data_IF_002786338557
#
_entry.id   IF_002786338557
#
_cell.length_a   1.000
_cell.length_b   1.000
_cell.length_c   1.000
_cell.angle_alpha   90.00
_cell.angle_beta   90.00
_cell.angle_gamma   90.00
#
_symmetry.space_group_name_H-M   'P 1'
#
loop_
_entity.id
_entity.type
_entity.pdbx_description
1 polymer ?
#
# COMPACT_ATOMS: atom_id res chain seq x y z
N UNK A 1 -1.40 -12.43 18.14
CA UNK A 1 -3.01 -13.22 18.49
C UNK A 1 -3.77 -12.50 18.15
N UNK A 2 -4.96 -13.50 17.71
CA UNK A 2 -6.31 -13.42 18.07
C UNK A 2 -6.88 -14.25 18.57
N UNK A 3 -7.92 -13.75 19.57
CA UNK A 3 -8.98 -14.65 20.42
C UNK A 3 -10.43 -14.89 19.67
N UNK A 4 -10.83 -16.44 20.56
CA UNK A 4 -11.76 -16.89 19.40
C UNK A 4 -13.37 -15.64 19.15
N UNK A 5 -13.78 -15.46 18.59
CA UNK A 5 -15.16 -14.54 18.12
C UNK A 5 -14.30 -13.09 18.54
N UNK A 6 -13.08 -13.07 18.51
CA UNK A 6 -12.74 -11.48 18.59
C UNK A 6 -11.53 -10.73 17.43
N UNK A 7 -12.27 -9.81 16.43
CA UNK A 7 -12.09 -9.18 15.05
C UNK A 7 -9.61 -9.10 15.42
N UNK A 8 -9.06 -9.22 15.25
CA UNK A 8 -7.50 -8.51 15.29
C UNK A 8 -7.68 -8.27 13.95
N UNK A 9 -6.62 -7.19 13.98
CA UNK A 9 -6.06 -6.21 13.22
C UNK A 9 -4.44 -5.97 12.55
N UNK A 10 -3.89 -5.99 11.94
CA UNK A 10 -2.80 -6.05 11.95
C UNK A 10 -2.64 -4.84 10.30
N UNK A 11 -1.68 -4.02 10.85
CA UNK A 11 -1.58 -2.73 9.57
C UNK A 11 0.01 -2.31 9.66
N UNK A 12 0.52 -2.77 8.60
CA UNK A 12 1.51 -2.36 8.30
C UNK A 12 1.50 -1.82 7.05
N UNK A 13 1.69 -0.13 7.32
CA UNK A 13 1.38 0.82 6.34
C UNK A 13 2.52 1.97 6.69
N UNK A 14 3.21 2.93 5.46
CA UNK A 14 4.03 4.14 6.02
C UNK A 14 2.86 5.05 5.41
N UNK A 15 2.36 6.52 6.18
CA UNK A 15 2.01 7.44 5.65
C UNK A 15 2.41 8.16 4.96
N UNK A 16 1.87 8.60 3.87
CA UNK A 16 2.54 9.41 2.07
C UNK A 16 1.57 10.60 2.56
N UNK A 17 2.51 11.38 2.93
CA UNK A 17 2.05 12.80 3.51
C UNK A 17 1.92 13.93 2.17
N UNK A 18 0.95 14.44 1.70
CA UNK A 18 0.66 15.58 0.82
C UNK A 18 0.15 16.86 1.01
N UNK A 19 -0.03 17.39 0.06
CA UNK A 19 -0.72 18.86 0.45
C UNK A 19 -1.58 19.46 -0.88
N UNK A 20 -2.85 19.85 -0.19
CA UNK A 20 -3.58 20.62 -1.24
C UNK A 20 -3.60 22.00 -1.13
N UNK A 21 -3.74 22.46 -2.63
CA UNK A 21 -3.42 24.28 -2.42
C UNK A 21 -4.92 24.89 -2.18
N UNK A 22 -5.28 25.88 -1.54
CA UNK A 22 -6.64 26.22 -2.13
C UNK A 22 -5.96 27.79 -2.80
N UNK A 23 -6.84 28.31 -3.68
CA UNK A 23 -6.32 29.51 -4.36
C UNK A 23 -7.20 30.22 -4.28
N UNK A 24 -7.34 31.96 -3.31
CA UNK A 24 -8.17 32.88 -3.29
C UNK A 24 -7.97 34.12 -4.26
N UNK A 25 -8.05 34.28 -5.11
CA UNK A 25 -7.82 35.38 -6.04
C UNK A 25 -9.02 36.57 -5.99
N UNK A 26 -8.59 37.29 -5.20
CA UNK A 26 -8.96 38.67 -5.22
C UNK A 26 -8.94 40.08 -6.45
N UNK A 27 -9.67 39.88 -7.29
CA UNK A 27 -9.38 40.98 -8.36
C UNK A 27 -8.81 42.28 -8.02
N UNK A 28 -7.99 43.22 -8.77
CA UNK A 28 -7.93 44.51 -8.65
C UNK A 28 -9.09 45.35 -9.03
N UNK A 29 -9.56 46.24 -7.69
CA UNK A 29 -10.24 47.49 -8.15
C UNK A 29 -9.81 48.45 -8.19
N UNK A 30 -9.96 49.70 -8.29
CA UNK A 30 -9.88 51.34 -8.39
C UNK A 30 -8.70 51.81 -7.62
N UNK A 31 -8.92 50.56 -6.69
CA UNK A 31 -8.39 51.31 -5.07
C UNK A 31 -7.62 50.36 -4.04
N UNK A 32 -7.51 49.13 -4.94
CA UNK A 32 -7.34 47.66 -4.24
C UNK A 32 -6.43 46.74 -5.09
N UNK A 33 -4.80 46.98 -5.01
CA UNK A 33 -4.41 45.69 -5.96
C UNK A 33 -5.03 44.31 -5.85
N UNK A 34 -4.57 43.45 -6.56
CA UNK A 34 -4.86 42.09 -6.87
C UNK A 34 -4.16 41.35 -6.17
N UNK A 35 -4.81 40.65 -5.18
CA UNK A 35 -4.40 39.96 -3.94
C UNK A 35 -4.53 38.18 -4.36
N UNK A 36 -3.91 37.41 -4.05
CA UNK A 36 -3.51 36.24 -4.42
C UNK A 36 -3.15 35.67 -2.81
N UNK A 37 -3.99 34.80 -2.26
CA UNK A 37 -3.84 34.40 -1.52
C UNK A 37 -4.00 32.51 -1.20
N UNK A 38 -2.55 32.14 -0.61
CA UNK A 38 -2.57 30.46 -0.88
C UNK A 38 -2.99 30.00 0.62
N UNK A 39 -3.67 28.91 0.47
CA UNK A 39 -3.85 28.24 2.10
C UNK A 39 -3.07 26.73 1.63
N UNK A 40 -2.53 26.19 2.42
CA UNK A 40 -2.05 25.10 2.16
C UNK A 40 -2.56 24.31 3.33
N UNK A 41 -3.30 22.89 2.86
CA UNK A 41 -3.53 22.19 3.75
C UNK A 41 -2.83 20.92 3.84
N UNK A 42 -2.79 20.05 4.81
CA UNK A 42 -1.89 18.66 4.79
C UNK A 42 -2.93 17.85 4.93
N UNK A 43 -2.64 16.41 4.10
CA UNK A 43 -3.20 15.44 4.05
C UNK A 43 -2.13 13.77 4.37
N UNK A 44 -2.70 13.17 4.83
CA UNK A 44 -1.78 11.52 5.48
C UNK A 44 -2.84 10.37 4.85
N UNK A 45 -2.50 9.76 3.96
CA UNK A 45 -2.96 8.45 3.07
C UNK A 45 -2.15 7.23 3.60
N UNK A 46 -2.77 6.17 4.10
CA UNK A 46 -1.71 5.14 4.85
C UNK A 46 -1.69 4.24 3.39
N UNK A 47 -0.17 3.85 2.91
CA UNK A 47 0.04 3.09 2.00
C UNK A 47 0.69 1.73 2.22
N UNK A 48 0.45 0.82 2.13
CA UNK A 48 0.94 -0.63 2.72
C UNK A 48 -0.48 -1.70 3.08
N UNK A 49 -0.15 -2.92 3.64
CA UNK A 49 -1.25 -3.33 3.57
C UNK A 49 -2.57 -3.39 5.69
N UNK A 50 -3.30 -4.01 5.43
CA UNK A 50 -4.16 -3.67 6.70
C UNK A 50 -4.78 -5.17 6.45
N UNK A 51 -4.86 -5.93 7.16
CA UNK A 51 -5.49 -7.01 7.05
C UNK A 51 -6.12 -7.78 8.64
N UNK A 52 -7.59 -7.51 8.76
CA UNK A 52 -9.02 -7.84 9.73
C UNK A 52 -8.83 -9.40 9.63
N UNK A 53 -8.96 -9.72 10.51
CA UNK A 53 -9.35 -11.32 10.44
C UNK A 53 -9.99 -11.81 12.16
N UNK A 54 -11.07 -12.40 11.91
CA UNK A 54 -12.02 -12.90 13.27
C UNK A 54 -12.18 -14.56 13.36
N UNK A 55 -11.24 -14.87 13.72
CA UNK A 55 -11.06 -16.16 13.89
C UNK A 55 -12.75 -16.90 14.22
N UNK A 56 -13.46 -17.91 14.17
CA UNK A 56 -14.32 -18.66 15.12
C UNK A 56 -13.79 -20.18 15.22
N UNK A 57 -13.66 -20.65 16.08
CA UNK A 57 -12.77 -21.92 16.43
C UNK A 57 -13.85 -22.80 16.86
N UNK A 58 -14.20 -24.16 16.30
CA UNK A 58 -15.21 -25.14 16.64
C UNK A 58 -14.53 -26.24 17.69
N UNK A 59 -15.19 -26.93 18.15
CA UNK A 59 -15.36 -27.78 19.20
C UNK A 59 -14.47 -28.90 18.34
N UNK A 60 -14.45 -29.42 17.11
CA UNK A 60 -13.81 -30.57 16.04
C UNK A 60 -12.43 -29.70 15.64
N UNK A 61 -11.80 -28.37 16.14
CA UNK A 61 -10.64 -28.48 15.47
C UNK A 61 -10.32 -28.10 14.37
N UNK A 62 -12.01 -27.15 13.52
CA UNK A 62 -11.92 -26.29 12.55
C UNK A 62 -11.69 -24.63 13.57
N UNK A 63 -11.09 -24.00 12.32
CA UNK A 63 -11.24 -22.57 12.78
C UNK A 63 -11.87 -21.92 11.19
N UNK A 64 -12.91 -21.49 11.13
CA UNK A 64 -13.44 -20.72 10.49
C UNK A 64 -12.60 -19.15 10.80
N UNK A 65 -12.51 -18.51 9.50
CA UNK A 65 -11.44 -17.38 9.33
C UNK A 65 -12.28 -16.16 8.98
N UNK A 66 -13.23 -15.56 9.15
CA UNK A 66 -13.12 -13.93 8.62
C UNK A 66 -11.96 -13.06 7.87
N UNK A 67 -11.82 -12.96 6.98
CA UNK A 67 -10.32 -12.11 6.59
C UNK A 67 -10.82 -11.46 6.18
N UNK A 68 -10.77 -10.13 5.95
CA UNK A 68 -10.55 -9.03 5.12
C UNK A 68 -8.98 -8.24 4.76
N UNK A 69 -8.60 -8.61 3.67
CA UNK A 69 -7.17 -8.05 3.84
C UNK A 69 -7.69 -6.67 2.60
N UNK A 70 -6.41 -5.41 3.19
CA UNK A 70 -6.78 -4.24 1.98
C UNK A 70 -5.29 -3.78 1.70
N UNK A 71 -4.89 -3.79 0.51
CA UNK A 71 -3.50 -3.29 0.21
C UNK A 71 -3.81 -1.70 -1.00
N UNK A 72 -2.94 -0.77 -0.27
CA UNK A 72 -3.18 0.10 -0.67
C UNK A 72 -1.60 0.49 -1.62
N UNK A 73 -1.49 1.26 -2.63
CA UNK A 73 -0.29 1.47 -2.90
C UNK A 73 -0.37 2.92 -4.13
N UNK A 74 1.18 3.22 -3.72
CA UNK A 74 1.05 5.00 -4.88
C UNK A 74 1.05 4.05 -6.35
N UNK A 75 0.27 4.81 -7.39
CA UNK A 75 0.59 3.61 -8.60
C UNK A 75 0.93 5.39 -9.68
N UNK A 76 1.15 6.37 -8.82
CA UNK A 76 0.98 7.69 -9.76
C UNK A 76 1.26 9.17 -8.78
N UNK A 77 1.12 10.27 -9.54
CA UNK A 77 0.97 11.61 -9.01
C UNK A 77 0.65 12.26 -9.88
N UNK A 78 -0.21 12.54 -9.83
CA UNK A 78 -1.10 13.91 -10.50
C UNK A 78 -0.69 15.32 -10.08
N UNK A 79 -0.41 16.16 -10.91
CA UNK A 79 -0.33 17.47 -10.49
C UNK A 79 -1.48 18.55 -10.28
N UNK A 80 -1.68 18.78 -9.07
CA UNK A 80 -2.19 19.86 -8.86
C UNK A 80 -2.34 21.42 -9.69
N UNK A 81 -2.84 21.82 -10.56
CA UNK A 81 -3.29 22.76 -11.19
C UNK A 81 -3.39 24.19 -10.94
N UNK A 82 -3.41 23.89 -9.35
CA UNK A 82 -3.74 25.50 -8.58
C UNK A 82 -2.74 26.49 -8.44
N UNK A 83 -1.38 25.40 -8.45
CA UNK A 83 -0.42 26.87 -8.43
C UNK A 83 0.46 27.31 -9.50
N UNK A 84 -0.08 26.72 -10.88
CA UNK A 84 0.05 26.98 -12.12
C UNK A 84 -0.84 28.03 -12.70
N UNK A 85 -2.16 28.21 -12.33
CA UNK A 85 -3.08 28.84 -12.46
C UNK A 85 -2.54 30.61 -11.81
N UNK A 86 -2.05 30.30 -10.52
CA UNK A 86 -1.35 31.48 -9.94
C UNK A 86 0.10 31.97 -10.05
N UNK A 87 0.60 31.23 -11.55
CA UNK A 87 2.12 32.11 -12.27
C UNK A 87 3.15 31.18 -11.13
N UNK A 88 2.91 30.30 -10.20
CA UNK A 88 4.24 29.65 -9.35
C UNK A 88 4.37 28.73 -10.05
N UNK A 89 5.87 29.01 -9.86
CA UNK A 89 7.05 28.18 -10.55
C UNK A 89 7.13 26.61 -9.96
N UNK A 90 6.60 26.11 -8.93
CA UNK A 90 6.40 24.57 -8.58
C UNK A 90 5.33 23.81 -8.69
N UNK A 91 5.56 22.52 -8.91
CA UNK A 91 4.57 21.45 -9.33
C UNK A 91 4.03 21.00 -7.97
N UNK A 92 2.67 21.15 -7.34
CA UNK A 92 2.48 20.35 -6.32
C UNK A 92 2.09 19.00 -6.57
N UNK A 93 2.50 17.87 -5.99
CA UNK A 93 1.90 16.23 -6.31
C UNK A 93 1.28 15.84 -5.80
N UNK A 94 0.13 15.26 -6.09
CA UNK A 94 -1.25 14.42 -5.37
C UNK A 94 -0.66 12.68 -5.65
N UNK A 95 -0.84 11.96 -4.72
CA UNK A 95 -0.44 10.77 -5.47
C UNK A 95 -1.69 10.12 -5.64
N UNK A 96 -1.66 9.51 -6.89
CA UNK A 96 -2.85 8.27 -6.95
C UNK A 96 -2.94 7.37 -5.83
N UNK A 97 -3.67 6.67 -5.68
CA UNK A 97 -4.04 5.95 -4.83
C UNK A 97 -4.59 4.62 -5.73
N UNK A 98 -3.91 3.37 -5.52
CA UNK A 98 -4.59 1.87 -6.09
C UNK A 98 -5.15 1.27 -4.63
N UNK A 99 -6.53 1.18 -4.09
CA UNK A 99 -6.91 0.22 -3.12
C UNK A 99 -7.17 -1.11 -3.91
N UNK A 100 -7.04 -2.31 -3.33
CA UNK A 100 -7.27 -3.56 -3.52
C UNK A 100 -8.17 -4.00 -1.64
N UNK A 101 -8.98 -4.80 -1.81
CA UNK A 101 -9.76 -5.30 -0.93
C UNK A 101 -10.58 -6.35 -1.39
N UNK A 102 -10.45 -7.62 -0.57
CA UNK A 102 -10.92 -8.88 -0.40
C UNK A 102 -11.27 -9.19 0.51
N UNK A 103 -12.26 -9.45 0.87
CA UNK A 103 -13.12 -10.15 2.00
C UNK A 103 -13.93 -11.36 1.38
N UNK A 104 -13.58 -12.67 2.42
CA UNK A 104 -13.44 -14.04 2.22
C UNK A 104 -14.12 -14.53 3.71
N UNK A 105 -14.29 -15.77 3.94
CA UNK A 105 -14.59 -16.08 4.80
C UNK A 105 -14.30 -18.15 4.45
N UNK A 106 -13.29 -18.56 5.43
CA UNK A 106 -12.45 -19.64 5.02
C UNK A 106 -12.94 -20.41 5.76
N UNK A 107 -12.77 -21.87 5.73
CA UNK A 107 -12.29 -22.92 7.13
C UNK A 107 -11.84 -23.82 6.77
N UNK A 108 -10.35 -24.13 7.89
CA UNK A 108 -9.51 -24.79 7.78
C UNK A 108 -9.05 -25.53 9.26
N UNK A 109 -8.25 -26.57 8.95
CA UNK A 109 -7.92 -27.14 10.40
C UNK A 109 -7.06 -26.61 10.92
N UNK A 110 -6.85 -27.03 12.36
CA UNK A 110 -5.77 -26.31 13.04
C UNK A 110 -4.40 -26.74 12.32
N UNK A 111 -3.56 -25.63 12.64
CA UNK A 111 -1.75 -26.22 11.55
C UNK A 111 -1.59 -26.56 9.99
N UNK A 112 -2.78 -26.33 9.29
CA UNK A 112 -2.85 -26.63 7.96
C UNK A 112 -2.83 -25.23 7.69
N UNK A 113 -2.70 -25.69 6.14
CA UNK A 113 -2.17 -24.00 5.24
C UNK A 113 -3.11 -23.93 4.26
N UNK A 114 -3.65 -22.87 4.45
CA UNK A 114 -4.95 -22.52 2.83
C UNK A 114 -3.92 -21.39 2.35
N UNK A 115 -4.37 -21.40 1.12
CA UNK A 115 -3.96 -19.90 0.32
C UNK A 115 -5.42 -19.70 -0.38
N UNK A 116 -4.89 -18.03 -0.09
CA UNK A 116 -5.81 -17.08 -0.53
C UNK A 116 -5.34 -16.43 -1.82
N UNK A 117 -5.54 -16.46 -3.51
CA UNK A 117 -5.33 -16.15 -4.36
C UNK A 117 -6.06 -15.29 -5.23
N UNK A 118 -5.60 -14.89 -6.26
CA UNK A 118 -6.83 -14.32 -7.16
C UNK A 118 -7.14 -12.90 -7.45
N UNK A 119 -6.25 -12.29 -7.26
CA UNK A 119 -5.98 -10.85 -7.38
C UNK A 119 -5.19 -10.56 -8.67
N UNK A 120 -5.33 -11.14 -9.70
CA UNK A 120 -4.05 -10.71 -10.59
C UNK A 120 -4.70 -9.49 -11.40
N UNK A 121 -3.38 -8.66 -11.57
CA UNK A 121 -2.82 -7.52 -12.72
C UNK A 121 -2.25 -7.95 -13.57
N UNK A 122 -2.83 -7.16 -14.87
CA UNK A 122 -2.47 -6.81 -16.06
C UNK A 122 -1.91 -5.63 -16.32
N UNK A 123 -0.74 -5.19 -16.48
CA UNK A 123 -0.25 -4.13 -16.87
C UNK A 123 0.41 -4.16 -17.79
N UNK A 124 0.41 -2.84 -19.11
CA UNK A 124 0.90 -3.13 -20.28
C UNK A 124 1.81 -1.73 -20.38
N UNK A 125 3.34 -1.68 -20.24
CA UNK A 125 4.32 -0.66 -19.87
C UNK A 125 4.45 -0.91 -21.32
N UNK A 126 4.50 0.18 -21.79
CA UNK A 126 4.74 0.89 -23.10
C UNK A 126 5.95 1.70 -23.22
N UNK A 127 7.57 1.33 -23.25
CA UNK A 127 8.25 1.88 -23.62
C UNK A 127 8.66 2.49 -25.00
N UNK A 128 9.32 3.45 -25.48
CA UNK A 128 8.82 4.12 -26.63
C UNK A 128 10.90 4.37 -26.81
N UNK A 129 11.67 3.84 -26.76
CA UNK A 129 13.08 4.43 -27.58
C UNK A 129 13.03 5.79 -28.71
N UNK A 130 13.63 6.45 -28.94
CA UNK A 130 14.01 7.08 -30.06
C UNK A 130 14.96 7.61 -30.29
N UNK A 131 15.74 8.01 -31.67
CA UNK A 131 16.69 8.73 -31.30
C UNK A 131 16.40 10.38 -31.71
N UNK A 132 16.95 11.04 -30.36
CA UNK A 132 16.63 12.67 -30.80
C UNK A 132 16.49 13.33 -32.23
N UNK A 133 15.43 14.04 -32.03
CA UNK A 133 15.49 14.66 -33.88
C UNK A 133 14.90 13.95 -34.92
N UNK A 134 15.37 12.84 -34.69
CA UNK A 134 14.70 11.78 -36.16
C UNK A 134 13.64 11.15 -35.53
N UNK A 135 13.28 10.68 -34.80
CA UNK A 135 12.23 9.92 -34.23
C UNK A 135 11.30 10.91 -34.34
N UNK A 136 10.94 12.05 -34.48
CA UNK A 136 10.32 12.99 -34.32
C UNK A 136 9.69 13.45 -36.33
N UNK A 137 10.28 13.12 -36.93
CA UNK A 137 10.12 13.42 -38.13
C UNK A 137 9.02 12.67 -38.81
N UNK A 138 7.81 13.42 -39.48
CA UNK A 138 6.16 12.61 -40.04
C UNK A 138 7.06 11.94 -41.34
N UNK A 139 6.40 10.62 -41.32
CA UNK A 139 6.33 9.81 -42.23
C UNK A 139 7.90 8.45 -41.99
N UNK A 140 9.13 9.11 -41.55
CA UNK A 140 10.45 8.36 -41.17
C UNK A 140 10.41 7.96 -39.70
N UNK A 141 10.35 9.28 -38.71
CA UNK A 141 10.47 8.22 -37.57
C UNK A 141 10.04 7.37 -36.58
N UNK A 142 9.43 6.73 -37.61
CA UNK A 142 9.44 5.05 -36.86
C UNK A 142 10.58 4.36 -37.05
N UNK A 143 11.50 5.16 -38.22
CA UNK A 143 12.47 3.59 -38.61
C UNK A 143 13.25 4.23 -37.42
N UNK A 144 13.81 5.25 -36.41
CA UNK A 144 14.43 5.89 -35.45
C UNK A 144 13.85 5.87 -34.24
N UNK A 145 12.58 4.64 -34.12
CA UNK A 145 12.32 4.73 -32.94
C UNK A 145 12.30 3.01 -32.49
N UNK A 146 12.00 2.90 -31.27
CA UNK A 146 11.97 1.53 -31.22
C UNK A 146 10.96 1.79 -29.67
N UNK A 147 10.06 0.57 -29.96
CA UNK A 147 9.08 0.83 -29.22
C UNK A 147 8.85 -0.88 -28.54
N UNK A 148 8.76 -0.74 -27.32
CA UNK A 148 8.88 -2.25 -26.34
C UNK A 148 7.73 -2.01 -25.40
N UNK A 149 6.73 -2.92 -25.30
CA UNK A 149 5.35 -3.21 -24.84
C UNK A 149 6.02 -4.60 -24.36
N UNK A 150 5.90 -4.09 -22.54
CA UNK A 150 6.31 -5.59 -21.54
C UNK A 150 5.02 -5.45 -21.03
N UNK A 151 4.39 -6.89 -20.86
CA UNK A 151 3.07 -7.33 -20.09
C UNK A 151 3.85 -8.16 -18.55
N UNK A 152 3.61 -6.90 -17.71
CA UNK A 152 3.25 -7.48 -16.71
C UNK A 152 2.34 -8.17 -15.63
N UNK A 153 2.49 -9.09 -15.67
CA UNK A 153 1.45 -9.59 -14.58
C UNK A 153 1.81 -9.75 -13.18
N UNK A 154 0.91 -9.21 -12.40
CA UNK A 154 1.03 -9.21 -10.87
C UNK A 154 0.12 -10.12 -10.26
N UNK A 155 -0.01 -10.78 -9.36
CA UNK A 155 -0.55 -11.57 -8.34
C UNK A 155 -0.17 -11.48 -7.73
N UNK A 156 -1.36 -11.44 -6.34
CA UNK A 156 -1.08 -11.44 -4.99
C UNK A 156 -1.88 -12.67 -4.54
N UNK A 157 -0.78 -13.25 -3.65
CA UNK A 157 -1.13 -14.78 -2.80
C UNK A 157 -0.98 -14.45 -1.49
N UNK A 158 -2.11 -14.79 -0.39
CA UNK A 158 -2.02 -14.69 0.95
C UNK A 158 -1.78 -16.43 1.24
N UNK A 159 -0.80 -16.29 2.41
CA UNK A 159 -0.89 -17.96 2.68
C UNK A 159 -1.31 -17.60 4.44
N UNK A 160 -2.36 -18.48 4.76
CA UNK A 160 -2.73 -18.61 6.03
C UNK A 160 -2.73 -19.71 6.71
N UNK A 161 -1.96 -20.16 8.04
CA UNK A 161 -1.75 -20.66 8.95
C UNK A 161 -2.28 -20.56 10.45
N UNK A 162 -3.72 -21.00 10.95
CA UNK A 162 -4.05 -21.01 11.99
C UNK A 162 -3.33 -22.18 12.79
N UNK A 163 -2.82 -21.73 14.28
CA UNK A 163 -2.97 -22.52 15.14
C UNK A 163 -3.40 -21.78 16.33
N UNK A 164 -4.17 -22.84 16.72
CA UNK A 164 -5.06 -23.13 18.26
C UNK A 164 -4.20 -23.38 19.46
N UNK A 165 -3.98 -22.07 20.56
CA UNK A 165 -2.86 -22.43 21.75
C UNK A 165 -4.11 -22.54 22.67
N UNK A 166 -4.17 -23.50 22.84
CA UNK A 166 -5.45 -23.80 24.57
C UNK A 166 -4.20 -23.34 25.54
N UNK A 167 -5.55 -21.94 26.19
CA UNK A 167 -4.66 -21.68 27.14
C UNK A 167 -4.80 -22.46 28.52
N UNK A 168 -3.69 -23.21 28.88
CA UNK A 168 -4.11 -24.54 30.23
C UNK A 168 -2.66 -25.10 30.25
N UNK A 169 -1.73 -25.48 29.31
CA UNK A 169 -0.80 -25.97 29.22
C UNK A 169 -0.02 -25.71 28.61
N UNK A 170 1.31 -25.24 29.65
CA UNK A 170 2.77 -25.39 29.08
C UNK A 170 2.98 -26.66 29.02
N UNK A 171 3.12 -27.34 27.89
CA UNK A 171 4.31 -28.12 27.30
C UNK A 171 5.33 -28.43 28.38
N UNK A 172 5.63 -29.10 28.78
CA UNK A 172 6.81 -29.26 29.47
C UNK A 172 8.03 -29.60 28.34
N UNK A 173 8.75 -28.51 28.33
CA UNK A 173 9.29 -28.51 27.10
C UNK A 173 9.15 -27.56 25.91
N UNK A 174 7.95 -26.75 26.28
CA UNK A 174 8.41 -24.87 25.42
C UNK A 174 8.98 -24.17 25.76
N UNK A 175 9.90 -24.25 24.64
CA UNK A 175 10.42 -22.69 24.81
C UNK A 175 10.34 -21.93 25.17
N UNK A 176 10.93 -20.62 26.15
CA UNK A 176 10.53 -19.74 26.57
C UNK A 176 10.44 -18.39 25.73
N UNK A 177 9.85 -17.41 25.47
CA UNK A 177 10.44 -16.31 24.83
C UNK A 177 12.08 -16.13 24.99
N UNK A 178 12.78 -16.08 26.46
CA UNK A 178 14.10 -16.08 26.65
C UNK A 178 14.87 -16.89 25.18
N UNK A 179 14.52 -18.30 24.68
CA UNK A 179 15.35 -19.10 24.22
C UNK A 179 15.25 -18.41 22.55
N UNK A 180 14.20 -17.34 22.04
CA UNK A 180 14.16 -16.54 20.73
C UNK A 180 15.08 -15.53 21.14
N UNK A 181 15.33 -15.23 21.99
CA UNK A 181 16.04 -13.63 22.65
C UNK A 181 17.21 -13.86 23.21
N UNK A 182 18.50 -14.24 22.68
CA UNK A 182 19.51 -14.57 24.02
C UNK A 182 19.76 -13.10 24.56
N UNK A 183 19.41 -12.60 25.60
CA UNK A 183 20.69 -11.75 26.11
C UNK A 183 21.53 -11.97 26.14
N UNK A 184 22.46 -11.39 25.23
CA UNK A 184 24.12 -11.35 25.06
C UNK A 184 24.43 -10.65 26.23
N UNK A 185 25.14 -11.33 27.46
CA UNK A 185 25.77 -10.62 28.43
C UNK A 185 27.07 -9.77 27.76
N UNK A 186 27.28 -8.90 27.20
CA UNK A 186 28.22 -7.89 27.64
C UNK A 186 29.00 -8.02 29.40
N UNK A 187 30.28 -8.95 29.31
CA UNK A 187 31.51 -9.35 30.01
C UNK A 187 31.57 -7.57 30.06
N UNK A 188 31.67 -7.01 31.01
CA UNK A 188 32.74 -6.02 31.08
C UNK A 188 34.03 -6.14 31.54
N UNK A 189 34.99 -6.53 30.82
CA UNK A 189 36.86 -7.11 31.19
C UNK A 189 36.97 -5.78 32.10
N UNK A 190 37.28 -6.07 33.36
CA UNK A 190 38.77 -5.24 33.42
C UNK A 190 39.68 -5.39 33.04
#
# INVERSE_FOLDING_TARGET
>A
MALNNQTALLKVVNEEVFFTIELDIRDATANIPERRTFTSEIHTVPVGLVLSVTPQISDRGFVSLNIRPTISRITGFAIDPAPRLADAEFDNLIPEIQVREIESLLQVLDGRTIVLGGLMQNEIVKRRDGVPVLSSVPGVGGLFAYTDDELVKTELVIFLRPSIVSGGQSPSGGKTIRDFYPVRNQRASD
#
